data_IF_138547835932
#
_entry.id   IF_138547835932
#
_cell.length_a   1.000
_cell.length_b   1.000
_cell.length_c   1.000
_cell.angle_alpha   90.00
_cell.angle_beta   90.00
_cell.angle_gamma   90.00
#
_symmetry.space_group_name_H-M   'P 1'
#
loop_
_entity.id
_entity.type
_entity.pdbx_description
1 polymer ?
#
# COMPACT_ATOMS: atom_id res chain seq x y z
N UNK A 1 -30.85 9.75 -7.94
CA UNK A 1 -30.15 8.57 -8.84
C UNK A 1 -28.94 8.59 -9.32
N UNK A 2 -28.41 9.79 -9.53
CA UNK A 2 -26.82 10.09 -9.85
C UNK A 2 -25.93 8.83 -8.95
N UNK A 3 -26.44 8.94 -6.95
CA UNK A 3 -25.20 8.34 -6.50
C UNK A 3 -25.20 6.80 -6.73
N UNK A 4 -26.20 6.35 -6.60
CA UNK A 4 -26.81 4.71 -6.71
C UNK A 4 -24.90 4.26 -7.82
N UNK A 5 -25.45 4.54 -9.25
CA UNK A 5 -24.39 4.65 -9.97
C UNK A 5 -23.02 5.09 -9.64
N UNK A 6 -22.74 5.46 -8.69
CA UNK A 6 -21.16 5.96 -8.23
C UNK A 6 -20.95 5.25 -7.40
N UNK A 7 -21.51 4.75 -6.53
CA UNK A 7 -21.72 2.93 -5.21
C UNK A 7 -21.22 2.19 -6.30
N UNK A 8 -22.50 1.80 -7.48
CA UNK A 8 -22.49 0.29 -7.83
C UNK A 8 -20.90 0.34 -8.48
N UNK A 9 -20.63 1.62 -9.27
CA UNK A 9 -19.42 1.16 -9.92
C UNK A 9 -18.49 1.25 -9.09
N UNK A 10 -18.18 1.69 -8.18
CA UNK A 10 -17.27 1.44 -6.85
C UNK A 10 -16.95 -0.25 -5.97
N UNK A 11 -18.59 -0.53 -5.80
CA UNK A 11 -18.37 -2.24 -5.76
C UNK A 11 -17.85 -2.88 -6.31
N UNK A 12 -17.79 -2.38 -7.91
CA UNK A 12 -17.55 -3.40 -9.18
C UNK A 12 -16.11 -3.54 -8.97
N UNK A 13 -15.41 -1.87 -8.46
CA UNK A 13 -14.02 -1.90 -8.91
C UNK A 13 -13.71 -2.58 -7.35
N UNK A 14 -14.11 -2.59 -6.40
CA UNK A 14 -13.86 -3.46 -5.14
C UNK A 14 -14.65 -4.47 -4.31
N UNK A 15 -14.69 -5.73 -5.08
CA UNK A 15 -15.78 -6.66 -4.30
C UNK A 15 -15.10 -7.30 -3.21
N UNK A 16 -15.94 -6.90 -2.36
CA UNK A 16 -16.14 -7.54 -0.87
C UNK A 16 -16.37 -9.22 -0.53
N UNK A 17 -15.45 -9.85 -1.31
CA UNK A 17 -15.78 -11.48 -1.15
C UNK A 17 -14.21 -12.30 -1.37
N UNK A 18 -13.20 -11.57 -0.81
CA UNK A 18 -12.03 -12.24 -0.83
C UNK A 18 -12.04 -12.78 1.28
N UNK A 19 -11.80 -14.20 1.48
CA UNK A 19 -12.06 -14.33 3.26
C UNK A 19 -10.40 -13.56 3.43
N UNK A 20 -10.58 -12.47 4.32
CA UNK A 20 -9.90 -11.06 4.47
C UNK A 20 -8.02 -11.40 4.98
N UNK A 21 -8.52 -13.16 5.97
CA UNK A 21 -7.60 -13.08 7.36
C UNK A 21 -5.90 -12.83 6.87
N UNK A 22 -5.31 -14.08 5.94
CA UNK A 22 -3.92 -13.91 5.85
C UNK A 22 -3.68 -13.09 4.85
N UNK A 23 -3.57 -12.01 4.50
CA UNK A 23 -2.77 -11.60 3.87
C UNK A 23 -2.14 -10.39 4.14
N UNK A 24 -2.96 -9.78 5.14
CA UNK A 24 -2.04 -8.42 6.09
C UNK A 24 -1.45 -9.49 6.80
N UNK A 25 -1.35 -10.03 7.98
CA UNK A 25 -0.43 -11.51 8.36
C UNK A 25 0.74 -11.66 7.35
N UNK A 26 0.58 -12.03 6.04
CA UNK A 26 1.14 -12.51 5.04
C UNK A 26 2.78 -11.04 4.91
N UNK A 27 1.77 -9.90 4.68
CA UNK A 27 2.51 -8.89 4.25
C UNK A 27 3.17 -8.53 5.33
N UNK A 28 2.56 -8.56 6.80
CA UNK A 28 3.70 -8.18 7.94
C UNK A 28 4.59 -9.21 8.30
N UNK A 29 4.84 -10.74 7.96
CA UNK A 29 5.35 -11.55 8.24
C UNK A 29 6.65 -11.19 7.25
N UNK A 30 6.20 -10.90 5.89
CA UNK A 30 7.14 -10.61 5.14
C UNK A 30 7.48 -9.79 5.53
N UNK A 31 7.38 -8.43 5.76
CA UNK A 31 7.66 -7.20 6.16
C UNK A 31 9.17 -7.27 7.16
N UNK A 32 8.44 -7.84 7.76
CA UNK A 32 9.55 -8.25 9.30
C UNK A 32 10.70 -9.48 9.19
N UNK A 33 10.49 -10.45 8.17
CA UNK A 33 11.47 -11.45 7.76
C UNK A 33 12.68 -10.75 6.95
N UNK A 34 12.09 -9.50 6.24
CA UNK A 34 13.41 -9.00 5.45
C UNK A 34 13.75 -7.76 6.29
N UNK A 35 13.51 -7.24 7.17
CA UNK A 35 13.96 -6.23 7.83
C UNK A 35 14.88 -6.79 8.69
N UNK A 36 14.10 -8.02 9.47
CA UNK A 36 15.22 -8.50 10.42
C UNK A 36 16.46 -9.15 9.56
N UNK A 37 16.17 -9.52 8.25
CA UNK A 37 17.63 -9.91 7.43
C UNK A 37 18.36 -9.10 7.55
N UNK A 38 17.96 -7.70 7.43
CA UNK A 38 18.68 -6.54 6.97
C UNK A 38 19.18 -5.94 8.20
N UNK A 39 18.76 -5.83 9.20
CA UNK A 39 19.50 -5.85 10.76
C UNK A 39 20.40 -6.88 11.09
N UNK A 40 20.33 -8.09 10.75
CA UNK A 40 21.34 -8.94 11.03
C UNK A 40 22.43 -8.71 9.85
N UNK A 41 22.30 -8.81 8.80
CA UNK A 41 23.43 -8.29 7.99
C UNK A 41 24.23 -6.28 8.00
N UNK A 42 23.50 -5.79 8.45
CA UNK A 42 24.33 -4.36 9.75
C UNK A 42 23.73 -3.50 8.06
N UNK A 43 23.01 -3.85 7.44
CA UNK A 43 22.85 -3.39 6.01
C UNK A 43 22.22 -1.71 5.76
N UNK A 44 22.57 -0.61 6.84
CA UNK A 44 21.75 0.65 6.78
C UNK A 44 21.01 1.19 5.57
N UNK A 45 22.20 0.88 4.27
CA UNK A 45 20.66 1.23 2.98
C UNK A 45 19.94 0.44 2.98
N UNK A 46 19.90 -0.66 2.56
CA UNK A 46 18.42 -0.99 2.95
C UNK A 46 17.47 -0.91 3.94
N UNK A 47 17.92 -0.58 5.27
CA UNK A 47 16.84 -0.79 6.04
C UNK A 47 15.82 0.83 6.11
N UNK A 48 16.97 1.78 5.53
CA UNK A 48 16.56 2.84 5.06
C UNK A 48 15.83 3.18 4.08
N UNK A 49 15.60 2.45 2.85
CA UNK A 49 14.60 2.17 1.64
C UNK A 49 13.86 1.59 2.37
N UNK A 50 13.48 0.87 2.90
CA UNK A 50 12.29 0.27 3.60
C UNK A 50 11.52 0.96 5.07
N UNK A 51 12.41 2.18 5.45
CA UNK A 51 11.85 3.24 6.39
C UNK A 51 11.04 3.89 5.27
N UNK A 52 11.83 4.69 4.05
CA UNK A 52 10.99 5.43 3.23
C UNK A 52 10.01 4.55 2.48
N UNK A 53 9.72 3.21 2.19
CA UNK A 53 8.75 2.74 1.74
C UNK A 53 7.59 3.01 2.77
N UNK A 54 8.13 2.31 3.48
CA UNK A 54 6.83 2.46 4.76
C UNK A 54 6.08 4.16 4.58
N UNK A 55 6.84 4.94 4.70
CA UNK A 55 6.41 6.12 4.46
C UNK A 55 5.63 6.75 3.52
N UNK A 56 6.31 6.20 2.41
CA UNK A 56 5.20 6.28 1.43
C UNK A 56 4.25 5.60 0.82
N UNK A 57 3.60 4.24 1.80
CA UNK A 57 2.79 3.46 2.39
C UNK A 57 1.61 4.18 2.69
N UNK A 58 2.49 4.41 3.72
CA UNK A 58 1.38 5.19 5.10
C UNK A 58 0.59 6.67 4.58
N UNK A 59 1.48 7.33 3.19
CA UNK A 59 1.15 8.65 3.14
C UNK A 59 -0.23 8.12 2.30
N UNK A 60 0.19 7.20 1.09
CA UNK A 60 -0.79 6.84 0.41
C UNK A 60 -2.24 6.38 1.09
N UNK A 61 -2.04 5.40 2.28
CA UNK A 61 -3.31 5.09 2.86
C UNK A 61 -4.11 6.04 3.91
N UNK A 62 -2.96 7.00 4.10
CA UNK A 62 -3.68 8.57 4.69
C UNK A 62 -4.59 9.16 3.56
N UNK A 63 -3.92 9.13 2.43
CA UNK A 63 -5.04 10.33 0.99
C UNK A 63 -6.23 9.18 1.12
N UNK A 64 -6.24 7.89 1.00
CA UNK A 64 -7.46 6.81 0.66
C UNK A 64 -8.35 7.06 1.77
N UNK A 65 -7.74 7.13 2.92
CA UNK A 65 -8.80 7.42 4.23
C UNK A 65 -9.91 8.87 4.22
N UNK A 66 -8.57 10.01 3.59
CA UNK A 66 -9.52 11.26 3.37
C UNK A 66 -10.31 11.47 2.69
N UNK A 67 -9.84 10.39 1.33
CA UNK A 67 -10.81 10.86 0.36
C UNK A 67 -12.39 9.92 1.00
N UNK A 68 -12.14 8.83 1.39
CA UNK A 68 -13.10 7.62 2.03
C UNK A 68 -14.13 8.68 3.05
N UNK A 69 -13.28 9.20 3.81
CA UNK A 69 -14.30 10.85 5.22
C UNK A 69 -14.72 11.43 3.93
N UNK A 70 -14.06 12.24 3.40
CA UNK A 70 -14.59 12.91 2.53
C UNK A 70 -15.93 12.66 1.83
N UNK A 71 -15.65 11.63 1.29
CA UNK A 71 -16.84 10.84 0.72
C UNK A 71 -18.10 10.87 1.09
N UNK A 72 -18.26 10.88 2.62
CA UNK A 72 -18.74 10.47 4.10
C UNK A 72 -19.36 11.50 4.86
N UNK A 73 -18.89 12.54 4.79
CA UNK A 73 -19.45 13.76 5.09
C UNK A 73 -19.79 15.11 3.74
N UNK A 74 -20.36 14.50 3.43
CA UNK A 74 -21.04 14.82 1.80
C UNK A 74 -22.15 15.99 2.27
N UNK A 75 -22.75 15.93 3.18
CA UNK A 75 -23.53 16.75 3.35
C UNK A 75 -23.09 18.30 4.09
N UNK A 76 -22.23 18.65 4.02
CA UNK A 76 -21.45 19.56 4.60
C UNK A 76 -21.10 20.61 3.40
N UNK A 77 -20.93 20.38 2.40
CA UNK A 77 -20.32 21.06 1.24
C UNK A 77 -21.48 21.52 0.24
N UNK A 78 -20.94 22.66 -0.08
CA UNK A 78 -21.88 22.76 -1.89
C UNK A 78 -21.48 22.12 -3.09
N UNK A 79 -21.92 21.72 -3.77
CA UNK A 79 -21.75 20.45 -5.00
C UNK A 79 -20.03 20.58 -5.50
N UNK A 80 -20.01 21.87 -6.10
CA UNK A 80 -19.23 22.45 -6.83
C UNK A 80 -17.90 22.39 -5.95
N UNK A 81 -18.06 22.58 -4.81
CA UNK A 81 -16.66 22.65 -3.33
C UNK A 81 -16.38 21.26 -3.15
N UNK A 82 -17.32 20.13 -3.45
CA UNK A 82 -16.92 19.03 -2.92
C UNK A 82 -16.59 18.42 -4.22
N UNK A 83 -17.17 18.58 -5.24
CA UNK A 83 -16.03 17.91 -6.06
C UNK A 83 -15.09 18.61 -6.83
N UNK A 84 -14.91 19.87 -6.69
CA UNK A 84 -13.33 20.47 -6.41
C UNK A 84 -12.35 19.65 -5.74
N UNK A 85 -12.96 19.45 -4.67
CA UNK A 85 -12.53 18.42 -3.71
C UNK A 85 -11.56 17.06 -3.49
N UNK A 86 -12.57 16.59 -4.51
CA UNK A 86 -12.81 14.75 -4.78
C UNK A 86 -11.51 15.09 -5.53
N UNK A 87 -11.40 16.38 -6.86
CA UNK A 87 -10.67 15.90 -7.87
C UNK A 87 -9.02 16.37 -7.31
N UNK A 88 -8.75 17.22 -6.28
CA UNK A 88 -7.80 17.30 -5.61
C UNK A 88 -7.11 16.29 -4.77
N UNK A 89 -7.85 15.45 -4.12
CA UNK A 89 -7.25 14.30 -3.45
C UNK A 89 -7.51 13.17 -4.53
N UNK A 90 -8.18 12.89 -5.48
CA UNK A 90 -7.97 11.86 -6.59
C UNK A 90 -6.53 12.50 -7.14
N UNK A 91 -6.03 13.59 -7.52
CA UNK A 91 -4.77 13.44 -7.88
C UNK A 91 -3.44 13.25 -6.93
N UNK A 92 -4.04 13.85 -6.00
CA UNK A 92 -3.07 13.26 -4.71
C UNK A 92 -3.01 11.81 -4.57
N UNK A 93 -3.81 11.29 -4.47
CA UNK A 93 -4.02 9.73 -4.70
C UNK A 93 -2.97 9.33 -5.51
N UNK A 94 -3.09 9.91 -6.66
CA UNK A 94 -2.30 8.87 -7.73
C UNK A 94 -0.76 9.48 -7.83
N UNK A 95 -0.55 10.69 -7.28
CA UNK A 95 0.72 10.88 -6.86
C UNK A 95 1.26 9.89 -5.86
N UNK A 96 0.71 9.85 -4.98
CA UNK A 96 1.29 9.26 -3.75
C UNK A 96 1.37 7.58 -4.31
N UNK A 97 0.35 7.18 -4.83
CA UNK A 97 0.49 5.71 -5.36
C UNK A 97 1.58 5.35 -5.90
N UNK A 98 1.71 6.82 -7.05
CA UNK A 98 3.27 6.44 -8.49
C UNK A 98 4.52 6.68 -7.26
N UNK A 99 4.46 7.51 -6.62
CA UNK A 99 5.68 7.20 -5.67
C UNK A 99 5.74 5.79 -4.84
N UNK A 100 4.71 5.90 -4.15
CA UNK A 100 5.00 4.02 -3.31
C UNK A 100 5.28 3.14 -4.76
N UNK A 101 5.07 2.81 -5.41
CA UNK A 101 5.34 1.85 -6.49
C UNK A 101 6.58 2.04 -7.08
N UNK A 102 7.13 3.14 -7.37
CA UNK A 102 8.64 3.53 -7.93
C UNK A 102 9.22 3.25 -6.31
N UNK A 103 8.73 3.27 -5.20
CA UNK A 103 10.06 3.06 -3.79
C UNK A 103 10.09 1.87 -4.07
N UNK A 104 8.78 1.14 -4.23
CA UNK A 104 8.97 -0.54 -3.79
C UNK A 104 9.96 -1.29 -5.11
N UNK A 105 9.76 -0.49 -6.30
CA UNK A 105 10.56 -0.79 -7.19
C UNK A 105 12.18 -0.76 -6.88
N UNK A 106 12.50 0.65 -6.39
CA UNK A 106 13.79 0.93 -5.68
C UNK A 106 14.36 0.42 -5.23
N UNK A 107 13.40 -0.15 -3.89
CA UNK A 107 13.85 -0.92 -2.67
C UNK A 107 14.37 -2.65 -3.21
N UNK A 108 13.04 -3.70 -3.94
CA UNK A 108 13.07 -5.07 -4.86
C UNK A 108 13.86 -4.72 -5.33
N UNK A 109 14.81 -3.69 -6.70
CA UNK A 109 15.74 -3.93 -7.10
C UNK A 109 16.91 -3.91 -6.01
N UNK A 110 17.32 -3.14 -5.24
CA UNK A 110 18.36 -3.13 -4.42
C UNK A 110 18.74 -4.42 -3.87
N UNK A 111 17.36 -5.09 -2.85
CA UNK A 111 17.63 -6.79 -2.79
C UNK A 111 17.77 -7.35 -3.32
N UNK A 112 17.66 -7.27 -4.43
CA UNK A 112 18.17 -8.03 -5.78
C UNK A 112 19.37 -8.54 -5.96
N UNK A 113 19.76 -7.18 -6.31
CA UNK A 113 21.09 -6.94 -6.95
C UNK A 113 22.03 -7.44 -5.32
N UNK A 114 21.81 -7.29 -4.25
CA UNK A 114 22.97 -7.45 -3.59
C UNK A 114 22.53 -8.68 -2.69
N UNK A 115 21.07 -9.43 -2.61
CA UNK A 115 20.97 -10.39 -2.08
C UNK A 115 20.60 -11.71 -2.90
N UNK A 116 20.33 -11.43 -3.82
CA UNK A 116 19.80 -12.84 -4.95
C UNK A 116 20.74 -14.05 -5.15
N UNK A 117 22.02 -13.69 -4.57
CA UNK A 117 23.19 -15.09 -5.07
C UNK A 117 22.85 -16.09 -3.93
N UNK A 118 22.87 -15.84 -2.72
CA UNK A 118 22.40 -16.18 -1.59
C UNK A 118 21.17 -17.34 -1.54
N UNK A 119 20.30 -17.21 -2.23
CA UNK A 119 18.57 -17.38 -1.66
C UNK A 119 17.95 -16.74 -0.04
N UNK A 120 19.03 -16.10 0.58
CA UNK A 120 18.24 -15.87 2.13
C UNK A 120 16.67 -15.01 1.77
N UNK A 121 16.66 -14.38 1.08
CA UNK A 121 15.66 -13.56 0.59
C UNK A 121 14.30 -14.05 -0.04
N UNK A 122 13.28 -13.95 0.34
CA UNK A 122 12.33 -14.55 0.01
C UNK A 122 11.68 -13.87 -1.80
N UNK A 123 11.08 -14.87 -2.31
CA UNK A 123 10.72 -14.32 -3.43
C UNK A 123 9.67 -12.98 -3.62
N UNK A 124 9.78 -12.36 -4.26
CA UNK A 124 8.67 -11.24 -3.99
C UNK A 124 9.15 -10.38 -3.20
N UNK A 125 10.53 -10.30 -2.41
CA UNK A 125 11.06 -9.32 -1.36
C UNK A 125 10.51 -9.33 -0.70
N UNK A 126 10.02 -7.78 -0.03
CA UNK A 126 9.07 -7.30 0.10
C UNK A 126 7.42 -7.39 -0.19
N UNK A 127 7.63 -7.38 -1.04
CA UNK A 127 6.02 -7.31 -2.00
C UNK A 127 5.55 -8.94 -1.51
N UNK A 128 4.64 -9.31 -0.58
CA UNK A 128 3.84 -10.20 -0.11
C UNK A 128 3.05 -11.02 -1.22
N UNK A 129 2.49 -10.61 -2.13
CA UNK A 129 1.54 -10.88 -3.34
C UNK A 129 2.59 -12.02 -4.30
N UNK A 130 1.50 -12.20 -5.12
CA UNK A 130 2.46 -13.22 -6.24
C UNK A 130 3.24 -12.11 -7.36
N UNK A 131 4.57 -12.16 -7.21
CA UNK A 131 5.65 -11.08 -8.27
C UNK A 131 5.26 -10.67 -9.11
N UNK A 132 4.19 -11.68 -10.03
CA UNK A 132 4.21 -10.84 -10.91
C UNK A 132 2.58 -9.97 -11.48
N UNK A 133 2.16 -9.62 -9.87
CA UNK A 133 1.37 -8.79 -9.96
C UNK A 133 2.02 -7.28 -9.60
N UNK A 134 3.26 -7.38 -8.93
CA UNK A 134 3.64 -5.87 -8.62
C UNK A 134 3.96 -4.47 -9.90
N UNK A 135 3.35 -5.15 -11.38
CA UNK A 135 3.00 -4.10 -12.09
C UNK A 135 1.70 -3.72 -11.96
N UNK A 136 0.83 -4.49 -10.83
CA UNK A 136 -0.61 -4.52 -11.19
C UNK A 136 -0.71 -2.82 -10.10
N UNK A 137 -1.14 -2.16 -10.48
CA UNK A 137 -1.73 -0.93 -9.03
C UNK A 137 -2.95 -0.96 -8.46
N UNK A 138 -3.56 -1.80 -8.50
CA UNK A 138 -4.59 -2.31 -7.80
C UNK A 138 -4.07 -3.09 -6.72
N UNK A 139 -3.35 -4.49 -7.50
CA UNK A 139 -2.43 -5.26 -6.31
C UNK A 139 -1.59 -4.54 -5.26
N UNK A 140 -0.54 -3.68 -6.02
CA UNK A 140 0.11 -2.89 -4.94
C UNK A 140 -0.87 -1.88 -3.95
N UNK A 141 -1.54 -1.21 -4.05
CA UNK A 141 -2.50 -0.45 -3.58
C UNK A 141 -3.37 -1.31 -1.94
N UNK A 142 -3.67 -2.76 -3.08
CA UNK A 142 -3.89 -3.58 -1.77
C UNK A 142 -2.96 -3.90 -0.92
N UNK A 143 -2.03 -4.31 -1.32
CA UNK A 143 -0.63 -5.02 -0.42
C UNK A 143 0.10 -3.76 0.07
N UNK A 144 -0.13 -2.56 0.13
CA UNK A 144 -0.06 -1.37 1.05
C UNK A 144 -1.18 -1.42 1.88
N UNK A 145 -2.10 -1.52 1.77
CA UNK A 145 -3.71 -1.64 2.78
C UNK A 145 -3.10 -3.21 3.65
N UNK A 146 -2.75 -4.27 3.06
CA UNK A 146 -2.70 -5.32 3.73
C UNK A 146 -1.25 -5.02 4.86
N UNK A 147 -0.08 -4.65 4.33
CA UNK A 147 1.07 -4.01 5.17
C UNK A 147 0.72 -3.42 6.61
N UNK A 148 0.19 -1.97 6.12
CA UNK A 148 -0.28 -0.95 7.41
C UNK A 148 -1.01 -1.50 8.20
N UNK A 149 -2.28 -2.52 7.81
CA UNK A 149 -3.42 -3.19 8.63
C UNK A 149 -2.47 -4.29 9.73
N UNK A 150 -1.51 -5.18 9.02
CA UNK A 150 -0.70 -5.95 10.27
C UNK A 150 0.15 -5.20 10.40
N UNK A 151 0.74 -4.27 10.18
CA UNK A 151 2.01 -2.94 11.52
C UNK A 151 1.27 -2.58 12.81
N UNK A 152 -0.24 -2.20 12.33
CA UNK A 152 -1.10 -2.08 12.97
C UNK A 152 -1.44 -2.99 14.46
N UNK A 153 -1.77 -4.73 13.75
CA UNK A 153 -2.40 -5.14 14.42
C UNK A 153 -1.37 -5.75 15.39
N UNK A 154 -0.33 -6.22 14.88
CA UNK A 154 0.34 -6.38 15.56
C UNK A 154 1.48 -4.90 16.63
N UNK A 155 1.28 -4.47 16.60
CA UNK A 155 1.76 -3.69 17.31
C UNK A 155 1.77 -4.02 19.12
N UNK A 156 2.73 -3.62 19.94
CA UNK A 156 2.78 -3.60 21.02
C UNK A 156 1.87 -2.72 21.77
N UNK A 157 1.58 -3.64 22.87
CA UNK A 157 0.10 -2.94 23.80
C UNK A 157 0.41 -2.12 25.36
#
# INVERSE_FOLDING_TARGET
MVLEDTVEAYRKIYPTNAKPNDNYQNAYARFTQVKDFLEDNEDKKGLSLIEELLTKAISYIDCIVRMDISNTVRFRLEEEEMINKLVELDHLRRIKHEALISQLNITNRYLFKNYEVDNDIPAGRVYSLPPETIRDRVSVGDWAGYLITGLYENRDR
#
